data_IF_906697283108
#
_entry.id   IF_906697283108
#
_cell.length_a   1.000
_cell.length_b   1.000
_cell.length_c   1.000
_cell.angle_alpha   90.00
_cell.angle_beta   90.00
_cell.angle_gamma   90.00
#
_symmetry.space_group_name_H-M   'P 1'
#
loop_
_entity.id
_entity.type
_entity.pdbx_description
1 polymer ?
#
# COMPACT_ATOMS: atom_id res chain seq x y z
N UNK A 1 0.84 -23.95 -6.52
CA UNK A 1 0.41 -22.66 -6.14
C UNK A 1 1.02 -21.73 -5.75
N UNK A 2 0.85 -20.32 -5.68
CA UNK A 2 1.67 -19.37 -6.03
C UNK A 2 1.14 -18.63 -5.15
N UNK A 3 2.67 -18.36 -3.95
CA UNK A 3 2.42 -17.30 -3.06
C UNK A 3 3.43 -16.25 -2.75
N UNK A 4 2.28 -15.16 -3.64
CA UNK A 4 3.06 -13.81 -3.04
C UNK A 4 3.53 -13.21 -1.95
N UNK A 5 4.70 -13.05 -1.60
CA UNK A 5 5.08 -12.57 -0.37
C UNK A 5 5.98 -10.66 -0.50
N UNK A 6 5.12 -9.95 0.21
CA UNK A 6 5.38 -8.42 0.15
C UNK A 6 5.71 -7.90 1.45
N UNK A 7 7.07 -7.68 1.83
CA UNK A 7 7.78 -7.39 3.19
C UNK A 7 8.50 -5.81 3.03
N UNK A 8 7.42 -5.15 3.87
CA UNK A 8 7.98 -3.42 4.29
C UNK A 8 8.17 -3.25 5.42
N UNK A 9 10.10 -3.25 5.10
CA UNK A 9 11.05 -2.72 6.34
C UNK A 9 10.20 -1.58 7.37
N UNK A 10 9.87 -0.69 6.47
CA UNK A 10 9.45 0.78 7.21
C UNK A 10 8.18 1.41 6.37
N UNK A 11 7.28 1.69 6.89
CA UNK A 11 6.68 2.18 6.29
C UNK A 11 6.96 3.82 7.28
N UNK A 12 7.11 5.37 6.66
CA UNK A 12 6.97 6.68 6.88
C UNK A 12 6.07 7.58 6.35
N UNK A 13 5.26 7.71 7.75
CA UNK A 13 4.10 8.52 7.73
C UNK A 13 4.38 10.03 8.26
N UNK A 14 3.73 10.88 7.81
CA UNK A 14 3.95 12.39 8.44
C UNK A 14 2.54 12.84 8.31
N UNK A 15 2.44 13.46 9.96
CA UNK A 15 0.99 13.73 10.26
C UNK A 15 -0.35 12.76 10.50
N UNK A 16 0.10 11.50 10.53
CA UNK A 16 -0.61 10.97 11.45
C UNK A 16 -0.05 10.65 12.78
N UNK A 17 -1.39 10.60 13.35
CA UNK A 17 -1.06 10.25 15.29
C UNK A 17 -0.65 8.76 15.41
N UNK A 18 0.55 8.84 16.48
CA UNK A 18 1.35 7.39 16.51
C UNK A 18 -0.31 6.27 17.15
N UNK A 19 -1.19 7.04 17.96
CA UNK A 19 -2.06 6.04 18.23
C UNK A 19 -3.31 5.72 16.96
N UNK A 20 -2.97 6.21 15.98
CA UNK A 20 -3.81 5.66 14.40
C UNK A 20 -3.21 5.03 13.75
N UNK A 21 -2.04 4.57 14.01
CA UNK A 21 -0.63 3.35 13.43
C UNK A 21 -1.36 2.02 12.42
N UNK A 22 -1.78 1.42 14.09
CA UNK A 22 -2.17 -0.12 13.95
C UNK A 22 -3.54 0.27 13.24
N UNK A 23 -4.43 0.83 12.91
CA UNK A 23 -5.82 1.06 12.26
C UNK A 23 -5.54 0.86 10.64
N UNK A 24 -4.21 2.09 10.84
CA UNK A 24 -4.04 2.06 9.13
C UNK A 24 -3.38 0.52 8.85
N UNK A 25 -2.31 0.40 9.23
CA UNK A 25 -1.45 -0.88 8.75
C UNK A 25 -2.71 -1.78 8.63
N UNK A 26 -3.69 -2.21 9.43
CA UNK A 26 -4.78 -2.99 8.93
C UNK A 26 -5.63 -2.52 7.93
N UNK A 27 -5.53 -1.67 7.66
CA UNK A 27 -6.55 -1.10 6.58
C UNK A 27 -5.73 -1.20 5.40
N UNK A 28 -4.21 -0.71 5.31
CA UNK A 28 -3.39 -0.74 4.10
C UNK A 28 -3.12 -2.71 3.87
N UNK A 29 -2.88 -3.54 4.90
CA UNK A 29 -2.53 -5.04 4.43
C UNK A 29 -3.85 -5.39 3.39
N UNK A 30 -5.62 -5.42 4.12
CA UNK A 30 -6.74 -5.42 3.53
C UNK A 30 -6.89 -4.95 2.60
N UNK A 31 -6.23 -3.83 1.75
CA UNK A 31 -6.50 -3.21 0.83
C UNK A 31 -5.14 -3.60 -0.14
N UNK A 32 -4.40 -4.33 0.45
CA UNK A 32 -3.07 -4.67 -0.74
C UNK A 32 -3.59 -6.06 -0.76
N UNK A 33 -4.32 -6.91 0.39
CA UNK A 33 -5.01 -8.11 -0.08
C UNK A 33 -5.73 -8.38 -1.20
N UNK A 34 -6.45 -7.40 -1.22
CA UNK A 34 -8.04 -7.30 -1.91
C UNK A 34 -7.28 -7.01 -3.66
N UNK A 35 -6.30 -5.91 -3.76
CA UNK A 35 -6.11 -5.96 -4.80
C UNK A 35 -5.05 -7.10 -5.56
N UNK A 36 -3.70 -7.63 -5.08
CA UNK A 36 -3.30 -8.85 -5.11
C UNK A 36 -4.27 -9.50 -5.18
N UNK A 37 -5.13 -10.25 -4.14
CA UNK A 37 -5.82 -11.27 -4.66
C UNK A 37 -6.95 -11.72 -5.46
N UNK A 38 -7.53 -10.01 -5.81
CA UNK A 38 -8.58 -10.40 -6.93
C UNK A 38 -8.22 -10.89 -8.34
N UNK A 39 -6.98 -10.47 -8.78
CA UNK A 39 -6.43 -10.59 -10.04
C UNK A 39 -5.86 -12.23 -9.98
N UNK A 40 -6.10 -12.87 -11.29
CA UNK A 40 -4.82 -14.09 -11.55
C UNK A 40 -3.94 -13.97 -11.17
N UNK A 41 -2.64 -15.00 -11.32
CA UNK A 41 -1.18 -14.84 -10.79
C UNK A 41 -0.30 -13.77 -11.35
N UNK A 42 -0.79 -13.73 -12.89
CA UNK A 42 -0.14 -12.92 -13.60
C UNK A 42 -0.33 -11.13 -13.79
N UNK A 43 -1.80 -11.03 -12.97
CA UNK A 43 -2.04 -9.69 -12.87
C UNK A 43 -1.26 -8.84 -11.89
N UNK A 44 -1.21 -9.56 -10.84
CA UNK A 44 -0.80 -9.78 -9.43
C UNK A 44 0.76 -9.14 -9.63
N UNK A 45 1.40 -9.76 -10.06
CA UNK A 45 2.81 -9.64 -10.51
C UNK A 45 3.31 -8.33 -12.07
N UNK A 46 1.86 -8.33 -12.45
CA UNK A 46 2.07 -7.22 -13.93
C UNK A 46 2.48 -5.85 -12.73
N UNK A 47 1.27 -6.01 -11.47
CA UNK A 47 1.01 -4.83 -11.38
C UNK A 47 2.03 -4.59 -9.89
N UNK A 48 3.09 -5.56 -9.49
CA UNK A 48 4.61 -5.78 -8.89
C UNK A 48 5.63 -5.12 -9.82
N UNK A 49 5.42 -5.22 -10.69
CA UNK A 49 6.34 -4.65 -11.80
C UNK A 49 7.40 -3.78 -11.81
N UNK A 50 6.34 -2.52 -11.70
CA UNK A 50 6.95 -1.33 -10.77
C UNK A 50 7.87 -1.22 -9.70
N UNK A 51 7.72 -2.41 -9.04
CA UNK A 51 8.34 -1.93 -7.61
C UNK A 51 9.54 -2.80 -7.35
N UNK A 52 9.41 -4.24 -8.26
CA UNK A 52 10.97 -4.96 -8.83
C UNK A 52 12.15 -4.14 -8.82
N UNK A 53 13.11 -4.85 -8.01
CA UNK A 53 14.33 -4.14 -7.64
C UNK A 53 14.58 -2.42 -7.52
N UNK A 54 13.37 -1.92 -6.68
CA UNK A 54 13.43 -0.02 -5.92
C UNK A 54 13.20 -1.21 -3.86
N UNK A 55 14.42 -0.30 -3.59
CA UNK A 55 14.59 -0.77 -2.05
C UNK A 55 13.97 0.68 -1.96
N UNK A 56 13.32 1.44 -2.42
CA UNK A 56 12.39 2.65 -1.69
C UNK A 56 11.33 2.93 -2.82
N UNK A 57 9.98 3.54 -2.63
CA UNK A 57 9.02 4.08 -2.98
C UNK A 57 8.85 5.34 -2.52
N UNK A 58 9.14 6.43 -3.12
CA UNK A 58 8.36 7.68 -2.55
C UNK A 58 6.83 7.98 -3.11
N UNK A 59 6.30 7.67 -2.31
CA UNK A 59 4.51 8.02 -2.77
C UNK A 59 3.97 9.84 -2.25
N UNK A 60 3.43 9.88 -3.45
CA UNK A 60 2.96 11.35 -3.61
C UNK A 60 2.38 11.51 -1.85
N UNK A 61 2.02 13.06 -1.38
CA UNK A 61 1.37 13.76 -0.74
C UNK A 61 -0.02 12.96 -1.10
N UNK A 62 -0.73 12.29 -0.07
CA UNK A 62 -2.14 12.34 0.23
C UNK A 62 -3.06 13.37 0.51
N UNK A 63 -3.92 13.77 -0.18
CA UNK A 63 -5.05 14.31 1.04
C UNK A 63 -6.28 13.82 1.70
N UNK A 64 -6.06 13.71 3.18
CA UNK A 64 -7.49 13.09 3.25
C UNK A 64 -8.05 13.49 4.37
N UNK A 65 -9.41 13.88 4.11
CA UNK A 65 -10.19 14.20 5.13
C UNK A 65 -9.95 13.98 6.52
N UNK A 66 -10.21 15.04 7.38
CA UNK A 66 -10.02 14.82 8.88
C UNK A 66 -11.17 13.74 9.42
N UNK A 67 -10.45 13.25 9.77
CA UNK A 67 -11.91 12.06 10.45
C UNK A 67 -12.27 11.23 9.63
N UNK A 68 -11.78 11.49 8.32
CA UNK A 68 -11.76 9.96 7.74
C UNK A 68 -11.60 8.64 7.86
N UNK A 69 -12.50 7.47 7.82
CA UNK A 69 -11.63 6.12 7.74
C UNK A 69 -10.84 5.80 7.35
N UNK A 70 -10.18 4.79 8.66
CA UNK A 70 -8.74 4.00 8.16
C UNK A 70 -9.11 3.34 6.44
N UNK A 71 -10.05 3.20 6.08
CA UNK A 71 -9.95 2.24 5.18
C UNK A 71 -9.60 3.27 4.04
N UNK A 72 -9.92 4.54 4.03
CA UNK A 72 -9.65 5.38 3.12
C UNK A 72 -8.14 5.79 2.58
N UNK A 73 -7.47 5.74 4.06
CA UNK A 73 -6.15 5.97 3.56
C UNK A 73 -5.68 4.92 3.14
N UNK A 74 -5.94 3.74 3.43
CA UNK A 74 -5.28 2.25 2.85
C UNK A 74 -5.80 2.26 1.40
N UNK A 75 -6.98 2.56 0.94
CA UNK A 75 -7.14 3.05 -0.59
C UNK A 75 -6.13 3.98 -1.04
N UNK A 76 -5.46 5.14 -0.44
CA UNK A 76 -5.42 6.10 -0.83
C UNK A 76 -3.69 5.56 -0.62
N UNK A 77 -2.82 5.32 -0.10
CA UNK A 77 -1.73 4.41 0.28
C UNK A 77 -1.47 2.97 -0.90
N UNK A 78 -2.55 1.89 -1.07
CA UNK A 78 -2.24 0.75 -1.54
C UNK A 78 -1.79 1.15 -3.29
N UNK A 79 -2.94 1.82 -3.96
CA UNK A 79 -2.56 1.97 -5.14
C UNK A 79 -0.84 2.50 -5.45
N UNK A 80 -0.33 3.77 -5.15
CA UNK A 80 0.84 4.19 -5.16
C UNK A 80 1.78 3.18 -4.83
N UNK A 81 1.70 2.30 -3.93
CA UNK A 81 2.83 1.43 -3.12
C UNK A 81 2.65 0.19 -4.66
N UNK A 82 1.47 -0.18 -5.09
CA UNK A 82 1.67 -1.65 -6.20
C UNK A 82 2.06 -0.96 -7.50
N UNK A 83 1.65 0.56 -7.73
CA UNK A 83 2.30 0.72 -8.77
C UNK A 83 3.61 1.37 -9.03
N UNK A 84 4.12 1.29 -7.63
CA UNK A 84 6.11 1.55 -7.59
C UNK A 84 6.02 3.14 -7.66
N UNK A 85 5.51 3.86 -7.62
CA UNK A 85 5.19 5.51 -8.10
C UNK A 85 6.78 5.84 -8.31
N UNK A 86 6.80 5.92 -9.83
CA UNK A 86 7.78 7.23 -10.14
C UNK A 86 7.35 8.45 -10.16
N UNK A 87 8.19 9.65 -9.55
CA UNK A 87 8.33 11.24 -9.62
C UNK A 87 8.33 11.10 -11.35
#
# INVERSE_FOLDING_TARGET
MSRLVLHIDRLVLHGIDPQDAQALVSALQAELQRQLGTNGEADALAALRGIVGRNRIKAPSLRVARGAPPETLGRALAGPILRGVKS
#
